data_IF_139178905665
#
_entry.id   IF_139178905665
#
_cell.length_a   1.000
_cell.length_b   1.000
_cell.length_c   1.000
_cell.angle_alpha   90.00
_cell.angle_beta   90.00
_cell.angle_gamma   90.00
#
_symmetry.space_group_name_H-M   'P 1'
#
loop_
_entity.id
_entity.type
_entity.pdbx_description
1 polymer ?
#
# COMPACT_ATOMS: atom_id res chain seq x y z
N UNK A 1 -14.47 -27.31 6.11
CA UNK A 1 -12.58 -26.48 5.77
C UNK A 1 -12.38 -26.25 4.27
N UNK A 2 -13.55 -26.36 3.52
CA UNK A 2 -13.48 -26.43 2.23
C UNK A 2 -13.64 -24.77 1.99
N UNK A 3 -14.32 -23.89 2.40
CA UNK A 3 -14.72 -22.79 2.10
C UNK A 3 -13.90 -21.53 1.62
N UNK A 4 -13.01 -21.59 2.06
CA UNK A 4 -11.55 -20.40 2.38
C UNK A 4 -10.82 -20.53 1.02
N UNK A 5 -10.64 -22.04 0.56
CA UNK A 5 -9.99 -21.89 -0.98
C UNK A 5 -10.82 -21.69 -2.26
N UNK A 6 -12.22 -22.08 -2.57
CA UNK A 6 -12.83 -21.47 -3.55
C UNK A 6 -12.84 -19.88 -3.52
N UNK A 7 -12.53 -19.22 -2.60
CA UNK A 7 -13.34 -17.73 -2.49
C UNK A 7 -11.73 -17.07 -2.40
N UNK A 8 -10.55 -17.87 -2.36
CA UNK A 8 -9.42 -17.30 -3.12
C UNK A 8 -8.56 -17.81 -4.02
N UNK A 9 -9.52 -18.67 -4.84
CA UNK A 9 -9.49 -19.04 -6.54
C UNK A 9 -10.03 -17.71 -6.87
N UNK A 10 -11.00 -17.81 -6.74
CA UNK A 10 -12.26 -16.39 -7.15
C UNK A 10 -11.72 -15.21 -7.21
N UNK A 11 -11.20 -14.96 -5.98
CA UNK A 11 -10.29 -13.76 -5.99
C UNK A 11 -8.87 -13.17 -6.92
N UNK A 12 -8.55 -14.26 -7.47
CA UNK A 12 -7.41 -14.61 -8.66
C UNK A 12 -7.55 -14.52 -10.09
N UNK A 13 -9.12 -14.56 -10.14
CA UNK A 13 -10.00 -14.60 -10.81
C UNK A 13 -9.51 -12.86 -12.02
N UNK A 14 -9.15 -13.30 -13.60
CA UNK A 14 -9.00 -11.47 -13.46
C UNK A 14 -10.15 -10.41 -13.80
N UNK A 15 -11.06 -11.04 -14.32
CA UNK A 15 -12.02 -10.11 -13.22
C UNK A 15 -12.04 -9.18 -11.96
N UNK A 16 -11.69 -10.03 -11.05
CA UNK A 16 -11.93 -9.76 -9.73
C UNK A 16 -10.29 -9.24 -9.74
N UNK A 17 -9.48 -9.24 -10.15
CA UNK A 17 -8.18 -8.32 -10.15
C UNK A 17 -8.11 -7.06 -10.57
N UNK A 18 -8.84 -6.99 -11.80
CA UNK A 18 -9.42 -5.92 -12.27
C UNK A 18 -10.07 -4.92 -11.21
N UNK A 19 -11.34 -5.77 -11.07
CA UNK A 19 -11.79 -4.66 -9.66
C UNK A 19 -11.22 -4.12 -8.67
N UNK A 20 -10.38 -5.20 -8.20
CA UNK A 20 -9.06 -5.01 -6.91
C UNK A 20 -8.52 -3.62 -7.41
N UNK A 21 -8.21 -3.93 -8.34
CA UNK A 21 -7.06 -2.54 -8.96
C UNK A 21 -8.10 -1.64 -9.29
N UNK A 22 -8.89 -0.99 -9.61
CA UNK A 22 -9.86 0.05 -9.78
C UNK A 22 -10.46 0.09 -8.30
N UNK A 23 -10.45 -0.48 -7.47
CA UNK A 23 -10.63 0.02 -6.02
C UNK A 23 -9.49 0.44 -5.36
N UNK A 24 -8.58 0.01 -5.41
CA UNK A 24 -6.98 0.43 -5.00
C UNK A 24 -6.47 1.54 -5.65
N UNK A 25 -6.88 1.70 -6.98
CA UNK A 25 -6.59 3.17 -7.39
C UNK A 25 -7.58 4.43 -6.97
N UNK A 26 -8.90 3.65 -6.43
CA UNK A 26 -9.77 4.72 -5.75
C UNK A 26 -9.46 4.92 -4.37
N UNK A 27 -8.72 3.96 -4.08
CA UNK A 27 -8.42 4.58 -2.65
C UNK A 27 -7.11 5.40 -2.69
N UNK A 28 -6.08 4.84 -3.28
CA UNK A 28 -5.17 6.20 -3.72
C UNK A 28 -5.45 7.31 -3.79
N UNK A 29 -6.50 7.27 -4.28
CA UNK A 29 -6.70 8.77 -4.98
C UNK A 29 -7.48 9.79 -4.24
N UNK A 30 -8.05 8.67 -3.16
CA UNK A 30 -8.78 9.58 -2.45
C UNK A 30 -7.70 10.15 -0.94
N UNK A 31 -6.72 9.41 -0.99
CA UNK A 31 -5.79 9.46 0.27
C UNK A 31 -4.35 10.67 -0.59
N UNK A 32 -4.61 10.53 -1.84
CA UNK A 32 -3.81 11.57 -2.66
C UNK A 32 -4.38 13.09 -2.38
N UNK A 33 -5.76 13.01 -2.84
CA UNK A 33 -6.48 14.17 -2.57
C UNK A 33 -6.55 14.47 -0.67
N UNK A 34 -6.66 13.66 0.34
CA UNK A 34 -6.56 14.30 1.79
C UNK A 34 -4.82 14.76 1.95
N UNK A 35 -3.84 13.73 1.47
CA UNK A 35 -2.72 14.69 1.34
C UNK A 35 -2.05 15.87 0.83
N UNK A 36 -2.97 16.33 0.07
CA UNK A 36 -2.95 17.55 -0.87
C UNK A 36 -3.63 18.61 -0.45
N UNK A 37 -4.82 18.44 0.63
CA UNK A 37 -5.59 18.82 1.34
C UNK A 37 -5.58 18.89 2.72
N UNK A 38 -4.27 18.28 3.19
CA UNK A 38 -3.62 18.33 5.08
C UNK A 38 -3.30 20.05 5.23
N UNK A 39 -3.69 19.86 6.45
CA UNK A 39 -3.21 21.49 6.88
C UNK A 39 -1.92 22.24 7.00
N UNK A 40 -1.45 21.62 6.83
CA UNK A 40 -0.08 22.89 6.21
C UNK A 40 1.14 21.62 5.66
N UNK A 41 1.42 22.42 4.52
CA UNK A 41 2.08 21.74 2.96
C UNK A 41 3.49 21.03 4.15
N UNK A 42 3.99 21.24 5.15
CA UNK A 42 5.00 21.02 6.03
C UNK A 42 4.29 19.87 7.43
N UNK A 43 3.80 19.21 6.76
CA UNK A 43 2.98 18.43 7.77
C UNK A 43 3.76 17.20 7.07
N UNK A 44 3.89 15.90 8.02
CA UNK A 44 4.29 14.88 7.47
C UNK A 44 2.90 13.79 7.52
N UNK A 45 1.78 13.95 7.86
CA UNK A 45 1.02 13.19 8.10
C UNK A 45 -0.08 13.47 7.00
N UNK A 46 -0.99 12.22 7.25
CA UNK A 46 -2.70 12.85 6.34
C UNK A 46 -3.28 14.01 6.60
N UNK A 47 -3.47 14.13 8.20
CA UNK A 47 -3.90 15.26 8.75
C UNK A 47 -3.35 15.99 9.69
N UNK A 48 -1.86 16.25 9.41
CA UNK A 48 -1.22 17.35 10.00
C UNK A 48 -0.11 16.90 10.85
N UNK A 49 0.53 17.48 11.91
CA UNK A 49 1.82 16.78 11.89
C UNK A 49 1.68 15.53 13.43
N UNK A 50 0.62 14.82 13.15
CA UNK A 50 0.37 13.41 14.50
C UNK A 50 -0.03 13.00 13.22
N UNK A 51 1.01 11.30 13.55
CA UNK A 51 0.05 10.24 12.78
C UNK A 51 -1.58 9.67 13.16
N UNK A 52 -2.02 8.98 12.64
CA UNK A 52 -3.46 8.90 12.64
C UNK A 52 -3.62 7.07 12.06
N UNK A 53 -4.32 6.42 12.78
CA UNK A 53 -4.68 5.02 12.34
C UNK A 53 -4.28 4.91 10.55
N UNK A 54 -5.32 6.04 10.28
CA UNK A 54 -5.50 6.08 8.49
C UNK A 54 -4.05 5.61 7.95
N UNK A 55 -3.06 6.71 8.44
CA UNK A 55 -1.27 6.52 7.99
C UNK A 55 -0.86 5.58 7.90
N UNK A 56 -1.03 4.86 9.63
CA UNK A 56 -0.51 3.49 9.86
C UNK A 56 -1.26 2.27 8.92
N UNK A 57 -2.33 2.15 8.70
CA UNK A 57 -2.71 1.34 7.56
C UNK A 57 -2.45 1.44 6.04
N UNK A 58 -2.14 3.08 5.41
CA UNK A 58 -1.87 3.73 3.85
C UNK A 58 -0.61 3.28 3.98
N UNK A 59 0.87 3.50 5.14
CA UNK A 59 1.84 3.46 4.74
C UNK A 59 2.55 2.23 4.24
N UNK A 60 1.71 1.08 5.23
CA UNK A 60 2.19 -0.44 5.22
C UNK A 60 1.55 -0.89 2.84
N UNK A 61 0.10 -0.49 2.96
CA UNK A 61 -0.63 -0.90 1.60
C UNK A 61 0.15 -0.26 0.88
N UNK A 62 0.57 0.76 0.93
CA UNK A 62 1.29 1.49 -0.63
C UNK A 62 2.60 0.58 -0.74
N UNK A 63 3.52 0.63 0.31
CA UNK A 63 4.79 -0.31 -0.09
C UNK A 63 4.34 -1.82 0.00
N UNK A 64 2.90 -2.33 -0.19
CA UNK A 64 2.87 -3.45 -0.26
C UNK A 64 2.58 -3.52 -1.34
N UNK A 65 2.17 -2.60 -2.64
CA UNK A 65 1.65 -2.32 -3.81
C UNK A 65 3.32 -2.42 -4.58
N UNK A 66 4.37 -1.48 -3.95
CA UNK A 66 5.62 -1.32 -4.56
C UNK A 66 5.98 -2.90 -4.30
N UNK A 67 5.90 -3.41 -3.73
CA UNK A 67 6.60 -4.92 -2.89
C UNK A 67 6.17 -5.87 -3.88
N UNK A 68 4.79 -5.86 -4.61
CA UNK A 68 4.23 -6.58 -5.87
C UNK A 68 4.39 -6.39 -7.11
N UNK A 69 5.47 -4.76 -7.35
CA UNK A 69 5.46 -4.12 -8.53
C UNK A 69 3.76 -3.53 -9.52
N UNK A 70 2.91 -3.14 -7.99
CA UNK A 70 1.98 -2.66 -8.60
C UNK A 70 1.36 -0.91 -8.70
N UNK A 71 3.46 -0.14 -8.46
CA UNK A 71 3.43 1.26 -8.46
C UNK A 71 2.40 1.92 -9.62
N UNK A 72 2.21 1.60 -10.35
CA UNK A 72 1.42 1.81 -11.53
C UNK A 72 -0.21 2.84 -10.74
N UNK A 73 -0.20 2.27 -9.63
CA UNK A 73 -1.90 2.82 -8.85
C UNK A 73 -1.35 3.85 -8.38
N UNK A 74 -0.22 4.41 -7.83
CA UNK A 74 0.19 5.07 -6.73
C UNK A 74 0.90 6.20 -7.36
N UNK A 75 -0.27 7.71 -6.80
CA UNK A 75 -0.10 8.77 -7.00
C UNK A 75 1.26 9.44 -7.31
N UNK A 76 2.37 10.38 -7.68
CA UNK A 76 3.03 11.15 -7.47
C UNK A 76 3.00 11.84 -5.59
N UNK A 77 2.39 12.11 -5.56
CA UNK A 77 2.06 12.35 -3.94
C UNK A 77 1.80 11.54 -3.12
N UNK A 78 1.77 10.35 -3.33
CA UNK A 78 1.85 9.45 -2.10
C UNK A 78 3.00 8.86 -1.95
N UNK A 79 3.60 8.76 -3.55
CA UNK A 79 4.79 8.03 -3.75
C UNK A 79 6.05 9.12 -2.78
N UNK A 80 5.79 10.52 -2.87
CA UNK A 80 6.57 11.03 -1.71
C UNK A 80 6.52 10.77 -0.54
N UNK A 81 5.12 10.61 -0.34
CA UNK A 81 5.19 10.58 1.16
C UNK A 81 5.51 9.40 1.83
N UNK A 82 5.26 8.34 1.06
CA UNK A 82 5.98 6.66 1.07
C UNK A 82 7.85 7.00 1.69
N UNK A 83 7.89 8.03 0.30
CA UNK A 83 9.47 8.02 0.90
C UNK A 83 9.95 8.78 2.05
N UNK A 84 8.87 9.56 2.08
CA UNK A 84 9.12 10.62 3.47
C UNK A 84 9.70 9.40 5.02
N UNK A 85 8.05 8.65 4.90
CA UNK A 85 7.96 8.25 6.23
C UNK A 85 8.20 6.58 6.13
N UNK A 86 8.79 6.37 5.44
CA UNK A 86 9.74 4.53 5.35
C UNK A 86 11.16 5.51 6.31
N UNK A 87 11.51 6.34 5.76
CA UNK A 87 13.17 6.70 6.54
C UNK A 87 13.20 6.97 8.32
N UNK A 88 11.95 7.38 8.59
CA UNK A 88 11.52 7.20 9.63
C UNK A 88 11.88 6.28 10.54
N UNK A 89 12.08 6.44 12.20
CA UNK A 89 13.02 5.30 12.67
C UNK A 89 11.57 4.60 13.24
N UNK A 90 10.42 4.76 13.59
CA UNK A 90 9.28 4.25 13.29
C UNK A 90 9.06 3.20 12.63
N UNK A 91 9.48 3.23 11.65
CA UNK A 91 9.15 1.92 10.06
C UNK A 91 10.18 1.09 10.01
N UNK A 92 11.15 1.96 9.98
CA UNK A 92 12.72 1.22 10.44
C UNK A 92 12.76 -0.05 11.24
N UNK A 93 12.16 0.59 12.92
CA UNK A 93 12.33 -0.73 13.56
C UNK A 93 11.09 -1.32 13.82
N UNK A 94 10.00 -1.42 12.81
CA UNK A 94 9.16 -2.51 12.58
C UNK A 94 9.07 -3.14 11.12
N UNK A 95 9.86 -2.41 10.25
CA UNK A 95 10.22 -3.58 9.14
C UNK A 95 12.03 -3.44 8.61
N UNK A 96 12.37 -4.60 9.37
CA UNK A 96 13.77 -4.47 9.05
C UNK A 96 14.71 -4.78 7.71
N UNK A 97 13.69 -5.25 6.66
CA UNK A 97 14.22 -5.46 5.15
C UNK A 97 13.40 -4.60 4.45
N UNK A 98 13.21 -3.87 4.89
CA UNK A 98 12.35 -2.48 4.08
C UNK A 98 11.46 -3.11 3.37
N UNK A 99 11.02 -4.11 3.22
CA UNK A 99 9.82 -4.77 2.64
C UNK A 99 8.75 -5.04 3.82
N UNK A 100 7.65 -4.88 3.44
CA UNK A 100 6.27 -6.08 3.58
C UNK A 100 6.11 -7.36 4.00
N UNK A 101 6.64 -7.96 2.61
CA UNK A 101 6.54 -9.12 2.42
C UNK A 101 7.75 -9.59 2.14
N UNK A 102 7.78 -11.04 3.25
CA UNK A 102 8.94 -11.87 3.23
C UNK A 102 9.39 -12.27 1.74
N UNK A 103 10.63 -12.32 1.58
CA UNK A 103 10.97 -12.83 -0.23
C UNK A 103 10.42 -14.71 -0.14
N UNK A 104 10.33 -15.34 1.05
CA UNK A 104 9.76 -16.83 0.03
C UNK A 104 8.46 -16.27 0.07
N UNK A 105 7.35 -15.41 0.21
CA UNK A 105 6.03 -14.98 -0.32
C UNK A 105 6.26 -14.73 -1.91
N UNK A 106 7.13 -13.42 -1.96
CA UNK A 106 7.14 -13.58 -3.54
C UNK A 106 8.06 -14.34 -4.45
N UNK A 107 8.06 -15.24 -4.30
CA UNK A 107 8.71 -16.51 -4.96
C UNK A 107 7.65 -17.40 -5.32
N UNK A 108 6.27 -17.64 -5.00
CA UNK A 108 5.22 -18.49 -5.50
C UNK A 108 4.37 -17.36 -6.34
N UNK A 109 4.24 -15.71 -6.32
CA UNK A 109 3.94 -15.06 -7.36
C UNK A 109 4.19 -14.82 -8.56
N UNK A 110 5.77 -15.59 -9.00
CA UNK A 110 6.77 -15.74 -9.85
C UNK A 110 6.28 -16.47 -11.40
N UNK A 111 5.24 -17.65 -10.69
CA UNK A 111 5.52 -18.75 -11.52
C UNK A 111 4.06 -18.55 -12.14
N UNK A 112 3.56 -17.84 -12.62
CA UNK A 112 2.35 -17.55 -13.55
C UNK A 112 2.42 -16.34 -14.36
N UNK A 113 3.49 -15.92 -14.77
CA UNK A 113 3.97 -15.03 -15.86
C UNK A 113 3.26 -15.79 -17.19
#
# INVERSE_FOLDING_TARGET
MARNADEKVKGLQAPSVAENIEKAKGFCNKMDCLLANRPSSESMYLFGDNPTVLDAHTLPFLIRMLDVGKEFIIPDGLAKYIGTLKRQQEWQGITPNVKTIPDVSLSGLKTHG
#
